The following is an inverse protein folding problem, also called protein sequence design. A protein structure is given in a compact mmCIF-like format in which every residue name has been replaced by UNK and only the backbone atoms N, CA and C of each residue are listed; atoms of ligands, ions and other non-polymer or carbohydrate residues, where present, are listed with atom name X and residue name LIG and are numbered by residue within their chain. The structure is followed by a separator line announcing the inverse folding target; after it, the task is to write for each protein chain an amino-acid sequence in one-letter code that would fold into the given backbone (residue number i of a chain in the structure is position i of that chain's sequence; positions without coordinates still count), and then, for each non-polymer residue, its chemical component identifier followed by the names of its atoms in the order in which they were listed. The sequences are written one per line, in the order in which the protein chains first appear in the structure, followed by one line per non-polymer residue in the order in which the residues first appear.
data_IF_031740638599
#
_entry.id   IF_031740638599
#
_cell.length_a   1.000
_cell.length_b   1.000
_cell.length_c   1.000
_cell.angle_alpha   90.00
_cell.angle_beta   90.00
_cell.angle_gamma   90.00
#
_symmetry.space_group_name_H-M   'P 1'
#
loop_
_entity.id
_entity.type
_entity.pdbx_description
1 polymer ?
#
# COMPACT_ATOMS: atom_id res chain seq x y z
N UNK A 1 9.39 2.64 25.80
CA UNK A 1 9.67 3.99 24.89
C UNK A 1 10.54 3.21 23.80
N UNK A 2 10.33 2.18 23.62
CA UNK A 2 10.83 1.38 21.92
C UNK A 2 10.02 1.90 20.75
N UNK A 3 8.32 2.35 20.94
CA UNK A 3 7.54 2.45 19.80
C UNK A 3 7.79 4.15 19.40
N UNK A 4 7.70 4.73 20.43
CA UNK A 4 7.83 6.53 20.07
C UNK A 4 8.82 6.61 18.89
N UNK A 5 10.14 6.29 19.33
CA UNK A 5 11.10 6.45 18.12
C UNK A 5 11.15 5.84 17.19
N UNK A 6 10.77 4.86 16.72
CA UNK A 6 10.56 3.97 15.61
C UNK A 6 9.14 4.07 14.49
N UNK A 7 8.18 5.08 15.26
CA UNK A 7 6.96 5.66 14.86
C UNK A 7 7.49 7.11 14.38
N UNK A 8 7.97 7.76 15.11
CA UNK A 8 8.72 8.55 14.94
C UNK A 8 9.78 8.66 13.53
N UNK A 9 10.62 7.47 13.30
CA UNK A 9 11.31 7.25 12.61
C UNK A 9 10.28 6.72 11.23
N UNK A 10 9.27 6.13 11.15
CA UNK A 10 8.45 6.01 10.26
C UNK A 10 7.56 7.19 9.57
N UNK A 11 7.03 8.08 10.16
CA UNK A 11 6.48 9.23 9.85
C UNK A 11 7.54 10.20 9.45
N UNK A 12 8.67 10.17 9.49
CA UNK A 12 10.13 10.92 9.08
C UNK A 12 10.06 10.31 7.83
N UNK A 13 10.16 8.64 7.60
CA UNK A 13 10.50 8.12 5.75
C UNK A 13 9.01 8.59 5.17
N UNK A 14 8.06 8.61 5.97
CA UNK A 14 6.89 8.65 5.11
C UNK A 14 6.48 10.00 3.98
N UNK A 15 6.90 11.17 5.25
CA UNK A 15 6.96 12.43 5.00
C UNK A 15 8.13 12.67 3.53
N UNK A 16 9.45 11.80 3.81
CA UNK A 16 10.68 12.10 2.60
C UNK A 16 9.43 11.76 1.34
N UNK A 17 9.10 10.54 1.43
CA UNK A 17 8.14 9.93 -0.04
C UNK A 17 7.32 11.12 -0.49
N UNK A 18 6.85 11.59 0.10
CA UNK A 18 5.87 12.34 -0.01
C UNK A 18 6.57 13.92 -0.75
N UNK A 19 7.72 13.74 -0.03
CA UNK A 19 8.67 14.86 -0.28
C UNK A 19 9.13 14.86 -2.08
N UNK A 20 9.55 13.99 -2.13
CA UNK A 20 9.78 13.54 -3.45
C UNK A 20 9.30 13.63 -4.13
N UNK A 21 7.57 13.28 -4.00
CA UNK A 21 6.23 13.70 -5.14
C UNK A 21 6.28 15.18 -5.02
N UNK A 22 5.69 15.26 -4.43
CA UNK A 22 5.90 17.30 -4.09
C UNK A 22 6.70 18.16 -4.99
N UNK A 23 8.11 17.36 -5.18
CA UNK A 23 9.23 18.49 -5.07
C UNK A 23 9.62 19.14 -4.13
N UNK A 24 9.23 19.16 -3.01
CA UNK A 24 9.53 20.60 -1.83
C UNK A 24 10.78 19.99 -1.73
N UNK A 25 11.56 21.14 -0.69
CA UNK A 25 12.60 21.20 0.14
C UNK A 25 12.70 20.66 1.06
N UNK A 26 14.32 20.38 2.00
CA UNK A 26 14.52 20.16 3.10
C UNK A 26 13.74 20.85 4.41
N UNK A 27 13.62 22.06 4.30
CA UNK A 27 12.58 22.94 5.50
C UNK A 27 11.21 22.82 5.06
N UNK A 28 10.71 22.36 4.38
CA UNK A 28 9.17 21.79 4.39
C UNK A 28 9.22 19.94 5.16
N UNK A 29 10.04 19.50 4.51
CA UNK A 29 9.96 18.37 5.10
C UNK A 29 10.20 18.37 6.97
N UNK A 30 11.38 19.08 7.60
CA UNK A 30 11.77 19.31 8.53
C UNK A 30 10.43 20.48 9.59
N UNK A 31 9.13 20.71 8.29
CA UNK A 31 8.40 21.00 9.30
C UNK A 31 7.10 20.53 9.42
N UNK A 32 7.09 18.97 8.54
CA UNK A 32 6.25 18.11 8.93
C UNK A 32 6.41 16.78 10.04
N UNK A 33 4.91 17.16 10.60
CA UNK A 33 5.56 16.24 12.07
C UNK A 33 4.52 15.06 12.27
N UNK A 34 3.82 14.16 13.19
CA UNK A 34 2.91 12.93 13.28
C UNK A 34 1.35 13.61 12.64
N UNK A 35 0.82 15.22 13.88
CA UNK A 35 -0.13 15.52 13.43
C UNK A 35 -0.78 16.06 12.31
N UNK A 36 0.67 16.58 11.36
CA UNK A 36 0.48 17.16 10.18
C UNK A 36 -0.82 16.65 9.51
N UNK A 37 -2.07 17.55 8.66
CA UNK A 37 -2.71 17.34 8.25
C UNK A 37 -2.19 16.81 6.71
N UNK A 38 -3.11 16.08 5.92
CA UNK A 38 -2.41 15.95 4.65
C UNK A 38 -3.18 16.49 3.39
N UNK A 39 -5.40 16.85 4.04
CA UNK A 39 -5.42 17.56 2.79
C UNK A 39 -5.57 19.54 3.69
N UNK A 40 -5.17 19.39 4.94
CA UNK A 40 -5.34 21.51 5.04
C UNK A 40 -4.45 21.90 5.34
N UNK A 41 -2.99 21.06 5.39
CA UNK A 41 -1.44 21.70 5.50
C UNK A 41 -0.72 21.45 4.86
N UNK A 42 -0.75 20.40 4.08
CA UNK A 42 0.08 19.74 3.24
C UNK A 42 -0.54 19.91 1.69
N UNK A 43 -2.08 19.90 1.43
CA UNK A 43 -2.49 20.29 0.70
C UNK A 43 -2.69 19.46 -0.71
N UNK A 44 -2.20 17.58 -0.47
CA UNK A 44 -1.60 17.06 -1.17
C UNK A 44 -2.88 17.03 -2.08
N UNK A 45 -2.74 17.12 -3.59
CA UNK A 45 -3.63 16.68 -4.54
C UNK A 45 -3.54 15.25 -4.81
N UNK A 46 -5.04 15.12 -5.60
CA UNK A 46 -5.64 13.52 -5.45
C UNK A 46 -4.43 12.79 -6.41
N UNK A 47 -3.08 13.16 -7.42
CA UNK A 47 -2.30 12.71 -8.33
C UNK A 47 -1.00 12.58 -7.64
N UNK A 48 -0.70 14.03 -6.38
CA UNK A 48 0.03 13.85 -5.67
C UNK A 48 0.13 12.10 -4.77
N UNK A 49 -1.55 11.74 -4.15
CA UNK A 49 -1.82 10.71 -2.74
C UNK A 49 -1.53 9.71 -3.67
N UNK A 50 -2.17 9.92 -5.24
CA UNK A 50 -1.76 8.04 -6.59
C UNK A 50 -0.35 8.13 -6.02
N UNK A 51 0.68 9.16 -6.75
CA UNK A 51 1.76 8.74 -6.81
C UNK A 51 2.31 8.56 -5.48
N UNK A 52 2.22 8.92 -4.57
CA UNK A 52 2.71 8.32 -2.74
C UNK A 52 2.30 7.32 -2.90
N UNK A 53 0.84 6.65 -2.54
CA UNK A 53 0.70 5.45 -2.84
C UNK A 53 1.28 4.05 -3.72
N UNK A 54 2.36 4.85 -4.74
CA UNK A 54 3.06 4.29 -5.52
C UNK A 54 4.09 3.87 -4.97
N UNK A 55 4.47 5.00 -4.50
CA UNK A 55 6.15 5.07 -3.48
C UNK A 55 6.03 4.19 -2.18
N UNK A 56 4.63 4.55 -1.54
CA UNK A 56 4.86 3.43 -0.33
C UNK A 56 5.04 2.19 -0.46
N UNK A 57 3.92 1.57 -1.80
CA UNK A 57 3.87 0.18 -2.26
C UNK A 57 5.21 -0.51 -2.40
N UNK A 58 5.65 0.44 -3.39
CA UNK A 58 7.17 0.02 -3.54
C UNK A 58 8.24 0.10 -2.40
N UNK A 59 8.00 1.04 -1.25
CA UNK A 59 8.98 0.87 -0.17
C UNK A 59 8.74 -0.45 0.47
N UNK A 60 7.34 -0.46 0.88
CA UNK A 60 6.79 -0.94 2.14
C UNK A 60 5.74 -2.48 1.40
N UNK A 61 5.65 -2.95 0.54
CA UNK A 61 4.43 -3.70 -0.13
C UNK A 61 3.79 -3.43 -0.65
N UNK A 62 2.86 -4.30 -1.36
CA UNK A 62 1.53 -3.99 -2.44
C UNK A 62 0.05 -3.94 -1.84
N UNK A 63 0.43 -4.40 -0.37
CA UNK A 63 -0.71 -4.20 1.00
C UNK A 63 -0.80 -3.29 1.18
N UNK A 64 -0.13 -2.30 1.27
CA UNK A 64 0.08 -0.64 2.00
C UNK A 64 -0.98 -0.45 0.59
N UNK A 65 -2.38 0.40 0.72
CA UNK A 65 -2.95 0.69 -0.32
C UNK A 65 -3.42 1.81 0.40
N UNK A 66 -2.58 3.12 -0.10
CA UNK A 66 -3.38 4.52 0.63
C UNK A 66 -4.58 4.75 0.03
N UNK A 67 -4.68 4.77 -1.79
CA UNK A 67 -5.60 4.96 -2.00
C UNK A 67 -6.94 4.39 -1.89
N UNK A 68 -6.88 3.30 -1.60
CA UNK A 68 -8.32 2.02 -1.13
C UNK A 68 -8.54 2.84 0.13
N UNK A 69 -7.26 3.36 1.31
CA UNK A 69 -7.80 3.52 2.24
C UNK A 69 -8.24 4.69 2.40
N UNK A 70 -8.26 5.55 1.29
CA UNK A 70 -8.70 7.45 2.10
C UNK A 70 -9.98 7.05 1.66
N UNK A 71 -10.19 6.29 0.17
CA UNK A 71 -11.31 6.13 -0.66
C UNK A 71 -13.07 5.11 0.57
N UNK A 72 -11.91 5.10 1.74
CA UNK A 72 -13.04 4.13 2.28
C UNK A 72 -13.24 4.95 3.50
N UNK A 73 -13.01 6.57 3.63
CA UNK A 73 -13.00 7.28 5.02
C UNK A 73 -13.90 8.21 4.65
N UNK A 74 -14.76 8.75 5.79
CA UNK A 74 -15.56 10.03 5.51
C UNK A 74 -15.03 11.05 5.51
N UNK A 75 -16.14 12.10 5.02
CA UNK A 75 -15.43 13.35 4.36
C UNK A 75 -14.50 13.92 5.29
N UNK A 76 -15.47 13.97 6.85
CA UNK A 76 -14.70 14.32 8.17
C UNK A 76 -13.28 13.80 8.11
N UNK A 77 -13.50 12.42 8.30
CA UNK A 77 -12.00 11.93 8.37
C UNK A 77 -10.83 11.94 7.40
N UNK A 78 -11.20 12.05 5.88
CA UNK A 78 -10.32 12.91 5.17
C UNK A 78 -9.67 14.07 5.31
N UNK A 79 -10.51 14.81 5.85
CA UNK A 79 -9.96 16.60 6.56
C UNK A 79 -9.30 16.27 7.49
N UNK A 80 -9.06 15.27 8.65
CA UNK A 80 -8.48 15.40 9.90
C UNK A 80 -7.13 14.02 9.18
N UNK A 81 -7.17 13.51 8.37
CA UNK A 81 -5.99 12.43 8.49
C UNK A 81 -5.03 13.09 8.54
N UNK A 82 -3.80 12.74 9.23
CA UNK A 82 -2.67 12.95 9.31
C UNK A 82 -1.85 12.16 8.85
N UNK A 83 -0.64 12.46 8.70
CA UNK A 83 0.79 12.14 8.08
C UNK A 83 1.12 11.02 9.67
N UNK A 84 0.55 10.69 10.60
CA UNK A 84 0.74 9.77 11.71
C UNK A 84 -0.03 8.86 11.40
N UNK A 85 -1.17 9.00 10.72
CA UNK A 85 -2.43 7.67 10.78
C UNK A 85 -1.96 7.09 9.24
N UNK A 86 -1.35 7.83 8.15
CA UNK A 86 -0.82 7.42 7.28
C UNK A 86 0.39 6.09 7.52
N UNK A 87 1.46 6.69 8.74
CA UNK A 87 2.08 5.53 9.13
C UNK A 87 1.46 4.71 10.02
N UNK A 88 0.40 4.64 10.71
CA UNK A 88 -0.22 3.98 11.43
C UNK A 88 -1.14 2.72 10.64
N UNK A 89 -1.19 2.93 9.09
CA UNK A 89 -1.63 2.18 8.40
C UNK A 89 -0.99 1.27 7.76
N UNK A 90 0.57 2.22 7.37
CA UNK A 90 1.44 1.21 7.10
C UNK A 90 2.04 0.11 8.06
N UNK A 91 1.77 0.32 9.14
CA UNK A 91 2.27 -0.02 10.28
C UNK A 91 2.07 -1.31 10.61
N UNK A 92 -0.03 -1.30 10.41
CA UNK A 92 -1.22 -1.94 10.52
C UNK A 92 -0.74 -3.44 9.23
N UNK A 93 -0.52 -2.72 8.07
CA UNK A 93 -0.61 -3.79 7.01
C UNK A 93 0.95 -4.58 6.39
N UNK A 94 1.69 -4.10 7.35
CA UNK A 94 3.31 -4.43 7.66
C UNK A 94 2.92 -6.00 8.39
N UNK A 95 2.14 -5.92 9.17
CA UNK A 95 2.06 -6.79 10.72
C UNK A 95 0.93 -8.09 10.00
N UNK A 96 0.32 -7.19 9.42
CA UNK A 96 -0.93 -8.06 8.52
C UNK A 96 -0.27 -9.20 7.59
N UNK A 97 0.58 -8.61 6.64
CA UNK A 97 1.37 -9.78 6.23
C UNK A 97 2.42 -10.88 6.62
N UNK A 98 2.48 -10.85 7.74
CA UNK A 98 3.65 -11.31 8.68
C UNK A 98 2.77 -12.93 8.70
N UNK A 99 1.45 -12.91 9.47
CA UNK A 99 0.72 -13.91 9.41
C UNK A 99 -0.43 -14.64 8.60
N UNK A 100 -0.40 -13.47 7.36
CA UNK A 100 -0.70 -13.96 5.63
C UNK A 100 -0.08 -15.15 5.01
N UNK A 101 1.47 -14.91 5.52
CA UNK A 101 2.22 -15.77 4.92
C UNK A 101 2.82 -16.95 5.57
N UNK A 102 2.17 -17.42 6.10
CA UNK A 102 1.92 -18.80 6.64
C UNK A 102 0.63 -19.76 5.61
N UNK A 103 -0.18 -18.76 5.03
CA UNK A 103 -1.11 -19.53 4.23
C UNK A 103 -1.22 -19.68 2.56
N UNK A 104 0.10 -19.37 2.27
CA UNK A 104 -0.14 -19.13 0.60
C UNK A 104 0.65 -19.81 0.21
N UNK A 105 1.32 -21.34 0.83
CA UNK A 105 2.23 -22.30 0.12
C UNK A 105 1.12 -23.49 0.06
N UNK A 106 -0.12 -23.35 0.15
CA UNK A 106 -0.77 -24.85 0.05
C UNK A 106 -1.26 -24.71 -1.38
N UNK A 107 -1.26 -25.18 -2.92
CA UNK A 107 -2.58 -24.67 -3.61
C UNK A 107 -1.61 -25.73 -4.99
N UNK A 108 -2.03 -26.42 -5.52
CA UNK A 108 -1.67 -27.37 -6.24
C UNK A 108 -1.11 -27.23 -7.58
N UNK A 109 0.33 -28.04 -7.43
CA UNK A 109 0.47 -28.37 -9.32
C UNK A 109 -0.25 -29.40 -10.01
N UNK A 110 -1.73 -29.06 -10.79
CA UNK A 110 -2.55 -29.93 -11.28
C UNK A 110 -3.00 -29.60 -12.76
N UNK A 111 -2.14 -30.24 -13.31
CA UNK A 111 -2.13 -31.33 -14.49
C UNK A 111 -2.58 -30.00 -15.85
N UNK A 112 -1.68 -30.01 -16.74
CA UNK A 112 -2.02 -29.67 -18.15
C UNK A 112 -2.41 -31.09 -18.69
N UNK A 113 -3.93 -31.04 -19.32
CA UNK A 113 -4.53 -32.01 -19.92
C UNK A 113 -3.98 -31.96 -21.72
N UNK A 114 -3.27 -32.99 -22.28
CA UNK A 114 -3.66 -32.84 -24.33
C UNK A 114 -4.57 -33.81 -24.20
N UNK A 115 -5.51 -34.02 -24.76
CA UNK A 115 -6.99 -34.36 -25.25
C UNK A 115 -6.43 -34.60 -26.76
N UNK A 116 -5.65 -36.17 -26.76
CA UNK A 116 -5.34 -36.54 -28.21
C UNK A 116 -7.13 -37.39 -28.31
N UNK A 117 -7.87 -36.97 -29.55
CA UNK A 117 -8.74 -37.20 -29.48
C UNK A 117 -8.57 -38.81 -31.60
N UNK A 118 -8.36 -40.02 -30.95
CA UNK A 118 -8.51 -41.13 -32.56
C UNK A 118 -9.75 -40.83 -32.36
N UNK A 119 -9.93 -41.09 -33.96
CA UNK A 119 -11.01 -41.70 -34.48
C UNK A 119 -11.06 -43.07 -34.87
N UNK A 120 -11.88 -43.51 -34.29
CA UNK A 120 -12.04 -45.64 -35.21
C UNK A 120 -12.14 -45.25 -36.52
N UNK A 121 -11.82 -46.71 -37.34
CA UNK A 121 -11.92 -46.78 -38.48
C UNK A 121 -13.05 -47.99 -39.02
N UNK A 122 -13.92 -47.83 -39.49
CA UNK A 122 -15.18 -49.35 -39.86
C UNK A 122 -16.18 -48.63 -39.20
N UNK A 123 -17.53 -49.08 -40.03
CA UNK A 123 -17.62 -50.38 -41.19
C UNK A 123 -19.31 -50.37 -41.64
N UNK A 124 -19.60 -50.06 -43.23
CA UNK A 124 -20.89 -51.17 -43.52
C UNK A 124 -22.27 -49.97 -43.29
N UNK A 125 -22.78 -50.05 -44.43
CA UNK A 125 -23.76 -51.20 -45.45
C UNK A 125 -23.92 -50.33 -46.78
#
# INVERSE_FOLDING_TARGET
MSTSTAEEGLVRRIAELLREVVGEDRAWLDAVGPDTRVDGELLVESHELASWNLALRHHYGDQVDLVAHVAGLDIDQIIELTVGDVAAHVTARREDGEDGATAAAAGPAGATSPTRSAGPTGSGV
#
